data_IF_473245152692
#
_entry.id   IF_473245152692
#
_cell.length_a   1.000
_cell.length_b   1.000
_cell.length_c   1.000
_cell.angle_alpha   90.00
_cell.angle_beta   90.00
_cell.angle_gamma   90.00
#
_symmetry.space_group_name_H-M   'P 1'
#
loop_
_entity.id
_entity.type
_entity.pdbx_description
1 polymer ?
#
# COMPACT_ATOMS: atom_id res chain seq x y z
N UNK A 1 -21.20 -25.29 24.48
CA UNK A 1 -21.02 -24.03 23.55
C UNK A 1 -21.87 -23.79 22.50
N UNK A 2 -22.45 -22.63 22.47
CA UNK A 2 -23.71 -22.54 21.70
C UNK A 2 -23.06 -21.87 20.30
N UNK A 3 -24.23 -22.60 19.42
CA UNK A 3 -23.30 -22.63 17.63
C UNK A 3 -23.42 -20.43 17.50
N UNK A 4 -23.80 -19.93 18.21
CA UNK A 4 -23.84 -18.42 18.13
C UNK A 4 -22.26 -18.05 18.47
N UNK A 5 -21.72 -18.03 19.53
CA UNK A 5 -20.08 -18.29 20.00
C UNK A 5 -19.53 -18.65 19.03
N UNK A 6 -19.78 -19.75 18.39
CA UNK A 6 -18.73 -20.09 17.59
C UNK A 6 -19.00 -19.06 15.90
N UNK A 7 -20.27 -18.49 15.76
CA UNK A 7 -20.16 -17.75 14.56
C UNK A 7 -19.49 -16.58 15.00
N UNK A 8 -19.39 -16.26 16.48
CA UNK A 8 -19.63 -14.76 16.65
C UNK A 8 -17.77 -14.94 16.59
N UNK A 9 -16.98 -15.73 17.44
CA UNK A 9 -15.60 -16.15 17.10
C UNK A 9 -15.13 -16.01 15.65
N UNK A 10 -15.82 -16.71 15.15
CA UNK A 10 -15.63 -17.03 12.99
C UNK A 10 -15.71 -15.37 12.41
N UNK A 11 -16.77 -14.41 13.14
CA UNK A 11 -16.86 -13.38 12.54
C UNK A 11 -16.10 -12.21 13.13
N UNK A 12 -15.25 -12.79 14.32
CA UNK A 12 -14.36 -11.56 14.67
C UNK A 12 -12.91 -12.45 14.24
N UNK A 13 -12.51 -13.40 14.07
CA UNK A 13 -11.17 -13.81 13.32
C UNK A 13 -11.15 -13.24 11.45
N UNK A 14 -12.43 -13.30 10.82
CA UNK A 14 -12.34 -12.76 9.56
C UNK A 14 -11.92 -11.70 9.35
N UNK A 15 -12.52 -10.71 9.74
CA UNK A 15 -11.92 -9.15 9.77
C UNK A 15 -10.54 -9.03 9.68
N UNK A 16 -10.27 -9.58 11.08
CA UNK A 16 -8.72 -9.20 11.56
C UNK A 16 -7.49 -9.81 10.74
N UNK A 17 -8.20 -11.08 9.95
CA UNK A 17 -7.39 -11.77 9.32
C UNK A 17 -7.15 -11.32 7.66
N UNK A 18 -8.37 -10.43 7.07
CA UNK A 18 -8.36 -10.06 5.98
C UNK A 18 -7.71 -8.60 5.92
N UNK A 19 -7.64 -8.13 6.99
CA UNK A 19 -7.08 -6.61 7.38
C UNK A 19 -5.29 -6.78 7.14
N UNK A 20 -4.60 -7.93 7.52
CA UNK A 20 -4.00 -8.35 7.97
C UNK A 20 -3.15 -9.02 6.79
N UNK A 21 -3.86 -9.62 5.25
CA UNK A 21 -3.65 -9.55 4.11
C UNK A 21 -3.52 -8.88 3.58
N UNK A 22 -4.59 -8.13 3.52
CA UNK A 22 -4.82 -6.82 2.67
C UNK A 22 -3.38 -5.79 2.89
N UNK A 23 -2.79 -5.72 4.35
CA UNK A 23 -1.43 -5.22 4.92
C UNK A 23 -0.16 -6.20 4.10
N UNK A 24 -0.49 -7.24 4.20
CA UNK A 24 1.04 -8.01 4.07
C UNK A 24 0.83 -8.27 2.01
N UNK A 25 -0.43 -7.96 1.76
CA UNK A 25 -0.43 -7.90 0.21
C UNK A 25 0.02 -6.69 -0.57
N UNK A 26 -0.23 -5.28 0.20
CA UNK A 26 0.09 -4.09 0.27
C UNK A 26 1.54 -3.60 0.22
N UNK A 27 2.06 -4.47 1.39
CA UNK A 27 4.08 -5.03 1.73
C UNK A 27 4.16 -5.37 0.70
N UNK A 28 4.43 -6.72 0.08
CA UNK A 28 4.55 -7.28 -0.92
C UNK A 28 4.72 -6.90 -2.23
N UNK A 29 3.62 -6.17 -2.39
CA UNK A 29 3.13 -5.44 -3.76
C UNK A 29 4.62 -3.97 -4.14
N UNK A 30 4.21 -3.56 -2.78
CA UNK A 30 5.35 -1.74 -2.84
C UNK A 30 6.16 -2.45 -2.17
N UNK A 31 7.36 -3.58 -1.60
CA UNK A 31 7.90 -3.83 -1.38
C UNK A 31 8.65 -4.35 -2.87
N UNK A 32 8.08 -5.20 -3.58
CA UNK A 32 8.38 -5.64 -4.62
C UNK A 32 8.84 -4.53 -6.19
N UNK A 33 8.04 -4.17 -5.86
CA UNK A 33 8.00 -2.33 -6.83
C UNK A 33 9.47 -1.36 -6.29
N UNK A 34 9.89 -1.48 -4.86
CA UNK A 34 10.36 -0.73 -4.00
C UNK A 34 12.21 -1.85 -4.61
N UNK A 35 12.35 -2.74 -4.44
CA UNK A 35 13.48 -3.74 -5.13
C UNK A 35 13.55 -3.73 -6.53
N UNK A 36 12.14 -3.52 -7.22
CA UNK A 36 12.59 -3.34 -8.74
C UNK A 36 13.41 -2.07 -9.00
N UNK A 37 12.99 -0.84 -8.40
CA UNK A 37 13.84 0.55 -8.45
C UNK A 37 14.83 0.32 -8.20
N UNK A 38 15.51 -0.33 -6.73
CA UNK A 38 16.81 -0.20 -6.11
C UNK A 38 17.84 -0.57 -7.20
N UNK A 39 17.33 -2.23 -7.38
CA UNK A 39 18.08 -2.96 -8.28
C UNK A 39 18.29 -2.47 -9.91
N UNK A 40 17.16 -1.86 -10.58
CA UNK A 40 16.62 -1.72 -12.20
C UNK A 40 16.56 0.09 -12.28
N UNK A 41 17.18 1.01 -11.69
CA UNK A 41 16.80 2.38 -11.63
C UNK A 41 17.24 2.66 -12.89
N UNK A 42 18.42 2.23 -13.40
CA UNK A 42 19.51 2.76 -14.47
C UNK A 42 17.92 2.44 -15.63
N UNK A 43 17.98 0.94 -16.32
CA UNK A 43 17.11 0.41 -17.02
C UNK A 43 15.84 1.17 -17.36
N UNK A 44 15.35 1.06 -15.86
CA UNK A 44 13.57 1.44 -15.70
C UNK A 44 13.74 3.20 -16.09
N UNK A 45 14.51 3.51 -16.07
CA UNK A 45 14.82 5.05 -15.74
C UNK A 45 14.65 5.73 -17.30
N UNK A 46 16.12 5.16 -18.11
CA UNK A 46 15.29 5.02 -19.39
C UNK A 46 14.18 4.73 -20.57
N UNK A 47 13.45 3.60 -19.66
CA UNK A 47 12.19 3.02 -19.75
C UNK A 47 11.23 3.86 -19.79
N UNK A 48 11.41 4.48 -18.77
CA UNK A 48 10.32 5.70 -17.93
C UNK A 48 10.24 7.05 -17.96
N UNK A 49 11.71 7.31 -18.92
CA UNK A 49 11.83 8.59 -19.34
C UNK A 49 11.74 9.38 -17.99
N UNK A 50 12.64 9.02 -17.06
CA UNK A 50 12.74 9.46 -15.52
C UNK A 50 14.24 9.17 -14.92
N UNK A 51 14.76 10.32 -14.43
CA UNK A 51 15.89 10.14 -13.47
C UNK A 51 16.09 8.71 -12.91
N UNK A 52 17.08 8.03 -13.46
CA UNK A 52 17.37 6.71 -12.68
C UNK A 52 17.36 7.49 -10.72
N UNK A 53 18.66 8.56 -10.42
CA UNK A 53 18.52 8.88 -8.75
C UNK A 53 17.29 8.96 -8.12
N UNK A 54 16.10 9.86 -8.91
CA UNK A 54 14.77 9.74 -8.34
C UNK A 54 13.95 8.55 -8.63
N UNK A 55 14.31 7.35 -9.30
CA UNK A 55 13.84 6.00 -8.75
C UNK A 55 14.80 5.24 -7.97
N UNK A 56 16.22 5.77 -7.73
CA UNK A 56 16.84 5.07 -6.24
C UNK A 56 16.24 5.54 -5.26
N UNK A 57 16.04 7.12 -5.03
CA UNK A 57 15.07 7.79 -3.74
C UNK A 57 13.88 7.08 -3.52
N UNK A 58 13.14 6.92 -4.73
CA UNK A 58 11.47 6.56 -4.38
C UNK A 58 11.96 4.91 -4.23
N UNK A 59 12.48 4.05 -4.45
CA UNK A 59 13.24 2.77 -4.39
C UNK A 59 13.13 2.37 -2.95
N UNK A 60 13.82 3.40 -2.15
CA UNK A 60 14.73 3.24 -0.87
C UNK A 60 13.32 3.46 0.12
N UNK A 61 12.54 4.68 -0.07
CA UNK A 61 11.31 5.30 0.33
C UNK A 61 10.27 4.04 0.31
N UNK A 62 9.81 3.57 -0.94
CA UNK A 62 9.08 2.41 -0.62
C UNK A 62 9.57 1.39 0.41
N UNK A 63 10.78 1.06 0.18
CA UNK A 63 11.38 0.09 0.66
C UNK A 63 11.10 0.27 2.07
N UNK A 64 11.32 1.34 3.09
CA UNK A 64 11.00 1.68 4.08
C UNK A 64 9.72 1.81 4.64
N UNK A 65 8.96 2.39 3.63
CA UNK A 65 7.12 1.75 3.83
C UNK A 65 7.03 0.79 3.68
N UNK A 66 7.23 -0.10 2.86
CA UNK A 66 6.70 -1.73 3.29
C UNK A 66 7.19 -2.65 4.12
N UNK A 67 8.35 -2.03 4.82
CA UNK A 67 8.90 -2.82 5.55
C UNK A 67 7.85 -2.04 6.99
N UNK A 68 7.91 -1.00 6.98
CA UNK A 68 6.75 -0.52 8.27
C UNK A 68 5.17 -1.04 8.03
N UNK A 69 4.87 -0.96 6.99
CA UNK A 69 3.53 -1.81 6.46
C UNK A 69 3.20 -3.62 6.73
N UNK A 70 4.68 -4.12 6.37
CA UNK A 70 5.12 -5.46 6.99
C UNK A 70 5.09 -5.60 8.47
N UNK A 71 5.92 -5.04 8.86
CA UNK A 71 6.06 -5.07 10.30
C UNK A 71 4.37 -4.95 11.35
N UNK A 72 3.44 -3.68 10.38
CA UNK A 72 1.86 -3.80 10.73
C UNK A 72 1.20 -5.02 10.38
N UNK A 73 1.65 -5.96 9.55
CA UNK A 73 1.30 -7.11 9.37
C UNK A 73 1.31 -7.95 9.85
N UNK A 74 2.37 -8.43 10.70
CA UNK A 74 2.86 -9.04 11.26
C UNK A 74 2.34 -9.29 12.48
N UNK A 75 1.96 -8.44 12.99
CA UNK A 75 1.10 -7.65 14.46
C UNK A 75 -0.19 -8.93 14.87
N UNK A 76 -0.46 -9.83 15.44
CA UNK A 76 -1.75 -10.71 15.80
C UNK A 76 -2.93 -9.42 16.03
N UNK A 77 -2.97 -8.00 16.13
CA UNK A 77 -3.77 -7.47 16.40
C UNK A 77 -2.87 -5.78 15.75
N UNK A 78 -3.34 -5.23 14.88
CA UNK A 78 -2.76 -4.38 13.93
C UNK A 78 -3.46 -2.97 14.75
N UNK A 79 -2.74 -1.98 15.13
CA UNK A 79 -3.23 -1.08 16.05
C UNK A 79 -3.66 -0.23 14.99
N UNK A 80 -5.01 0.22 15.57
CA UNK A 80 -6.08 1.40 14.53
C UNK A 80 -5.53 2.22 13.32
N UNK A 81 -4.39 2.87 14.39
CA UNK A 81 -3.71 4.14 14.38
C UNK A 81 -2.86 4.24 13.43
N UNK A 82 -1.85 2.75 13.62
CA UNK A 82 -0.97 2.53 12.07
C UNK A 82 -1.75 2.23 10.98
N UNK A 83 -2.61 1.38 10.74
CA UNK A 83 -3.50 1.13 10.21
C UNK A 83 -4.55 2.31 9.22
N UNK A 84 -4.39 3.08 9.75
CA UNK A 84 -5.06 4.70 9.51
C UNK A 84 -3.99 5.26 8.88
N UNK A 85 -2.72 5.25 9.65
CA UNK A 85 -1.24 6.09 8.91
C UNK A 85 -1.02 5.30 7.70
N UNK A 86 -0.82 4.18 7.10
CA UNK A 86 -1.08 3.56 6.01
C UNK A 86 -2.27 4.10 5.46
N UNK A 87 -3.26 3.88 4.89
CA UNK A 87 -4.28 4.45 4.37
C UNK A 87 -4.33 5.92 4.27
N UNK A 88 -3.63 6.88 5.06
CA UNK A 88 -3.38 8.43 4.79
C UNK A 88 -2.36 8.52 3.86
N UNK A 89 -1.14 7.58 4.18
CA UNK A 89 -0.05 7.55 3.01
C UNK A 89 -0.55 7.20 1.93
N UNK A 90 -1.15 5.90 1.68
CA UNK A 90 -1.40 5.73 0.44
C UNK A 90 -2.25 6.99 -0.92
N UNK A 91 -3.21 7.38 0.23
CA UNK A 91 -3.88 8.70 -0.34
C UNK A 91 -3.22 9.49 -1.04
N UNK A 92 -2.38 9.92 0.09
CA UNK A 92 -1.24 11.38 -0.20
C UNK A 92 -0.54 11.24 -1.17
N UNK A 93 0.21 9.48 -1.27
CA UNK A 93 0.81 9.40 -2.30
C UNK A 93 0.34 9.04 -3.41
N UNK A 94 -0.70 8.95 -3.80
CA UNK A 94 -1.75 8.90 -5.33
C UNK A 94 -1.90 10.10 -5.56
N UNK A 95 -2.51 10.95 -4.70
CA UNK A 95 -2.60 12.45 -4.87
C UNK A 95 -1.20 13.03 -5.44
N UNK A 96 -0.28 12.76 -4.61
CA UNK A 96 1.11 13.37 -5.03
C UNK A 96 1.37 13.03 -6.37
N UNK A 97 1.48 11.24 -6.64
CA UNK A 97 1.54 10.93 -7.74
C UNK A 97 0.75 11.47 -8.89
N UNK A 98 -0.36 11.99 -8.93
CA UNK A 98 -1.25 12.78 -10.02
C UNK A 98 -1.05 13.75 -10.38
N UNK A 99 -0.70 14.88 -9.40
CA UNK A 99 -0.14 15.71 -9.25
C UNK A 99 1.12 16.30 -9.59
N UNK A 100 2.05 15.01 -9.35
CA UNK A 100 3.48 14.72 -10.07
C UNK A 100 3.38 15.05 -11.96
N UNK A 101 3.04 14.14 -12.19
CA UNK A 101 2.15 14.14 -13.63
C UNK A 101 2.06 15.23 -14.10
N UNK A 102 0.82 15.91 -13.85
CA UNK A 102 0.35 17.63 -14.36
C UNK A 102 1.03 18.25 -13.88
N UNK A 103 1.87 18.62 -12.67
CA UNK A 103 2.32 20.01 -12.55
C UNK A 103 4.19 19.54 -13.22
N UNK A 104 4.83 18.62 -13.04
CA UNK A 104 6.51 19.21 -12.40
C UNK A 104 7.16 17.56 -13.12
N UNK A 105 6.22 16.74 -13.47
CA UNK A 105 7.24 15.48 -14.49
C UNK A 105 6.67 15.47 -15.74
N UNK A 106 7.41 15.15 -16.66
CA UNK A 106 6.96 14.82 -18.56
C UNK A 106 8.24 13.48 -18.40
N UNK A 107 7.50 12.56 -17.96
CA UNK A 107 7.66 11.05 -18.56
C UNK A 107 7.76 10.45 -19.44
N UNK A 108 8.05 9.67 -20.02
CA UNK A 108 7.69 8.74 -21.27
C UNK A 108 6.41 8.56 -20.96
N UNK A 109 5.65 8.26 -22.39
CA UNK A 109 4.23 7.75 -22.48
C UNK A 109 4.28 5.93 -21.59
N UNK A 110 5.26 5.47 -21.66
CA UNK A 110 5.48 3.87 -21.05
C UNK A 110 5.55 4.71 -19.28
N UNK A 111 5.92 5.69 -18.69
CA UNK A 111 6.18 6.56 -17.72
C UNK A 111 5.04 6.77 -16.92
N UNK A 112 4.30 7.56 -17.90
CA UNK A 112 3.11 8.53 -17.39
C UNK A 112 1.90 7.31 -17.03
N UNK A 113 1.81 5.93 -18.08
CA UNK A 113 0.88 5.26 -17.98
C UNK A 113 0.94 4.13 -16.73
N UNK A 114 2.17 4.08 -16.06
CA UNK A 114 2.99 3.15 -15.07
C UNK A 114 2.43 4.25 -13.87
N UNK A 115 2.58 5.46 -13.74
CA UNK A 115 2.68 6.40 -12.28
C UNK A 115 1.26 6.33 -12.62
N UNK A 116 -0.12 6.52 -13.12
CA UNK A 116 -1.34 6.04 -13.31
C UNK A 116 -1.93 5.02 -12.62
N UNK A 117 -0.99 3.71 -13.05
CA UNK A 117 -1.64 2.34 -12.84
C UNK A 117 -1.09 2.40 -11.36
N UNK A 118 0.29 2.99 -10.72
CA UNK A 118 0.26 2.36 -9.51
C UNK A 118 -0.46 3.45 -8.50
N UNK A 119 -1.04 4.47 -8.69
CA UNK A 119 -1.40 5.37 -8.01
C UNK A 119 -2.84 4.84 -7.77
N UNK A 120 -3.30 4.12 -9.01
CA UNK A 120 -4.95 3.50 -8.68
C UNK A 120 -4.37 2.17 -8.05
N UNK A 121 -3.59 1.31 -8.12
CA UNK A 121 -3.14 0.04 -6.71
C UNK A 121 -3.08 0.66 -5.42
N UNK A 122 -2.32 1.61 -5.57
CA UNK A 122 -2.46 2.07 -4.30
C UNK A 122 -3.25 2.58 -3.46
N UNK A 123 -4.24 3.80 -4.39
CA UNK A 123 -5.47 4.03 -3.91
C UNK A 123 -6.67 2.55 -3.54
N UNK A 124 -6.58 1.50 -4.34
CA UNK A 124 -7.29 0.31 -4.02
C UNK A 124 -6.98 -0.23 -2.76
N UNK A 125 -5.60 -0.39 -2.32
CA UNK A 125 -5.19 -0.69 -1.22
C UNK A 125 -5.46 -0.07 -0.03
N UNK A 126 -5.61 1.41 0.14
CA UNK A 126 -6.06 2.42 0.47
C UNK A 126 -7.50 1.64 1.03
N UNK A 127 -8.39 1.84 0.13
CA UNK A 127 -9.39 1.51 0.29
C UNK A 127 -9.95 0.63 0.63
N UNK A 128 -9.56 -1.01 0.50
CA UNK A 128 -9.64 -2.59 1.03
C UNK A 128 -9.09 -2.28 2.24
N UNK A 129 -7.96 -1.67 2.74
CA UNK A 129 -7.56 -1.31 4.34
C UNK A 129 -8.56 -0.39 4.54
N UNK A 130 -9.31 0.41 4.47
CA UNK A 130 -10.02 1.39 5.24
C UNK A 130 -11.38 0.78 5.23
N UNK A 131 -11.82 -0.02 4.62
CA UNK A 131 -12.99 -1.10 4.51
C UNK A 131 -13.10 -1.72 5.73
N UNK A 132 -12.14 -2.69 5.48
CA UNK A 132 -11.56 -3.63 6.70
C UNK A 132 -11.55 -2.80 8.10
N UNK A 133 -10.89 -2.11 8.43
CA UNK A 133 -11.02 -1.25 9.29
C UNK A 133 -12.21 -0.94 10.17
N UNK A 134 -13.16 -0.49 8.98
CA UNK A 134 -14.56 0.02 9.65
C UNK A 134 -15.67 -1.03 9.79
N UNK A 135 -15.22 -2.38 9.09
CA UNK A 135 -15.83 -3.54 9.22
C UNK A 135 -15.28 -3.39 10.71
N UNK A 136 -14.11 -3.71 11.02
CA UNK A 136 -13.95 -4.50 12.30
C UNK A 136 -14.34 -3.35 13.51
N UNK A 137 -14.22 -2.13 13.10
CA UNK A 137 -15.05 -1.14 14.56
C UNK A 137 -16.57 -1.27 14.50
N UNK A 138 -17.03 -1.62 13.47
CA UNK A 138 -18.37 -1.59 13.43
C UNK A 138 -19.23 -3.28 14.54
N UNK A 139 -18.07 -3.81 14.42
CA UNK A 139 -18.29 -5.36 15.43
C UNK A 139 -17.77 -4.89 17.00
N UNK A 140 -17.40 -4.17 17.33
CA UNK A 140 -16.66 -3.72 18.59
C UNK A 140 -17.44 -2.75 19.17
N UNK A 141 -18.63 -1.66 18.74
CA UNK A 141 -19.55 -1.16 19.37
C UNK A 141 -20.75 -1.52 19.53
#
# INVERSE_FOLDING_TARGET
MSAIQLAALARTTEPQSMLRRFLALDAVVTGGNALAYLAFSGPLGRFLGTDATLLLALGAFLALYAAGVGLLAARRQPPVLGVRAVVEANIAWAAVSLVALAVWLTPSTPGAVWTVLQALVVAGFAGLQHMSLKARQGMIA
#
